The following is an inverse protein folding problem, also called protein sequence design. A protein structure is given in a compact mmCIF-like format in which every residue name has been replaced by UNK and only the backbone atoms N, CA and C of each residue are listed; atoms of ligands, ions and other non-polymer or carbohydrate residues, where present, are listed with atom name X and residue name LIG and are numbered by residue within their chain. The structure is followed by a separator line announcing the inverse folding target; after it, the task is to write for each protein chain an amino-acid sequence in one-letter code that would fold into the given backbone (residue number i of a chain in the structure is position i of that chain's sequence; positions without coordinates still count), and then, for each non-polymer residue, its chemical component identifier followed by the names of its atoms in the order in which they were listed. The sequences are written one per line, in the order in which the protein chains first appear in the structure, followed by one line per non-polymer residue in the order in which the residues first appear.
data_IF_337512946388
#
_entry.id   IF_337512946388
#
_cell.length_a   1.000
_cell.length_b   1.000
_cell.length_c   1.000
_cell.angle_alpha   90.00
_cell.angle_beta   90.00
_cell.angle_gamma   90.00
#
_symmetry.space_group_name_H-M   'P 1'
#
loop_
_entity.id
_entity.type
_entity.pdbx_description
1 polymer ?
#
# COMPACT_ATOMS: atom_id res chain seq x y z
N UNK A 1 -32.48 1.87 11.26
CA UNK A 1 -31.44 0.78 11.09
C UNK A 1 -30.09 1.23 11.58
N UNK A 2 -29.16 1.06 11.94
CA UNK A 2 -27.61 1.54 12.38
C UNK A 2 -26.59 1.15 11.16
N UNK A 3 -26.13 1.87 10.03
CA UNK A 3 -24.97 1.29 9.16
C UNK A 3 -23.61 1.94 9.85
N UNK A 4 -22.39 1.51 9.88
CA UNK A 4 -21.26 1.53 10.34
C UNK A 4 -20.59 1.49 9.20
N UNK A 5 -19.84 2.41 8.54
CA UNK A 5 -18.30 2.00 7.95
C UNK A 5 -17.45 2.38 8.09
N UNK A 6 -16.41 1.41 7.66
CA UNK A 6 -15.06 1.75 8.61
C UNK A 6 -13.99 2.11 7.11
N UNK A 7 -13.02 2.77 7.44
CA UNK A 7 -11.64 3.06 6.36
C UNK A 7 -11.19 1.31 6.54
N UNK A 8 -9.78 1.06 5.75
CA UNK A 8 -9.10 0.25 5.83
C UNK A 8 -7.51 0.75 6.48
N UNK A 9 -6.71 1.86 6.13
CA UNK A 9 -5.70 2.04 6.42
C UNK A 9 -5.59 2.26 8.00
N UNK A 10 -4.87 1.44 8.79
CA UNK A 10 -4.82 1.95 10.11
C UNK A 10 -6.01 2.05 11.05
N UNK A 11 -7.32 1.67 10.19
CA UNK A 11 -8.38 1.33 11.13
C UNK A 11 -8.86 0.00 11.12
N UNK A 12 -8.66 -1.01 9.81
CA UNK A 12 -9.04 -2.21 9.86
C UNK A 12 -7.20 -2.82 9.64
N UNK A 13 -6.58 -2.54 9.53
CA UNK A 13 -5.07 -3.09 9.33
C UNK A 13 -4.42 -2.24 9.61
N UNK A 14 -3.22 -2.62 10.58
CA UNK A 14 -1.92 -1.89 10.39
C UNK A 14 -0.97 -1.50 9.24
N UNK A 15 -0.90 -0.63 8.78
CA UNK A 15 -0.24 0.03 7.89
C UNK A 15 -1.14 0.58 6.37
N UNK A 16 -0.76 0.81 5.16
CA UNK A 16 -0.86 1.43 4.58
C UNK A 16 -0.99 0.13 3.27
N UNK A 17 -2.32 -0.12 2.82
CA UNK A 17 -2.41 -1.15 1.76
C UNK A 17 -1.87 -1.08 0.34
N UNK A 18 -1.77 0.33 0.50
CA UNK A 18 -1.01 0.19 -1.87
C UNK A 18 0.71 0.05 -1.43
N UNK A 19 1.14 0.85 -0.47
CA UNK A 19 2.29 0.13 -0.40
C UNK A 19 2.65 -1.57 0.24
N UNK A 20 2.21 -1.94 0.92
CA UNK A 20 2.22 -3.22 0.98
C UNK A 20 1.62 -4.10 0.21
N UNK A 21 0.80 -3.89 -0.79
CA UNK A 21 0.44 -4.59 -2.07
C UNK A 21 1.64 -4.39 -2.90
N UNK A 22 2.34 -3.25 -3.00
CA UNK A 22 3.78 -3.24 -4.19
C UNK A 22 4.52 -3.67 -3.42
N UNK A 23 4.65 -4.10 -2.79
CA UNK A 23 5.95 -4.69 -1.82
C UNK A 23 5.86 -6.22 -2.06
N UNK A 24 4.46 -6.46 -2.17
CA UNK A 24 4.06 -7.56 -2.35
C UNK A 24 4.73 -8.51 -3.95
N UNK A 25 4.30 -7.21 -4.87
CA UNK A 25 4.39 -7.98 -6.28
C UNK A 25 5.75 -7.51 -6.54
N UNK A 26 6.83 -6.40 -5.86
CA UNK A 26 8.11 -6.49 -5.96
C UNK A 26 8.50 -7.92 -5.58
N UNK A 27 8.28 -8.08 -4.28
CA UNK A 27 8.70 -9.77 -4.32
C UNK A 27 8.91 -10.61 -5.14
N UNK A 28 7.34 -10.88 -5.50
CA UNK A 28 7.23 -11.91 -6.70
C UNK A 28 8.03 -11.67 -7.88
N UNK A 29 8.80 -10.37 -8.24
CA UNK A 29 9.00 -10.20 -9.51
C UNK A 29 8.34 -9.26 -10.79
N UNK A 30 7.44 -8.97 -10.31
CA UNK A 30 5.86 -8.57 -11.11
C UNK A 30 6.36 -6.94 -11.53
N UNK A 31 7.06 -5.97 -10.45
CA UNK A 31 7.28 -4.65 -10.24
C UNK A 31 8.75 -4.24 -10.11
N UNK A 32 9.24 -3.91 -10.73
CA UNK A 32 11.08 -3.16 -10.75
C UNK A 32 10.98 -2.99 -9.66
N UNK A 33 12.41 -3.08 -8.37
CA UNK A 33 11.95 -2.72 -7.08
C UNK A 33 12.52 -1.45 -6.79
N UNK A 34 13.56 -0.91 -7.98
CA UNK A 34 14.02 -0.22 -8.06
C UNK A 34 13.19 1.41 -8.69
N UNK A 35 12.39 1.01 -9.70
CA UNK A 35 11.52 2.14 -10.08
C UNK A 35 10.08 2.12 -9.12
N UNK A 36 9.70 0.82 -8.23
CA UNK A 36 8.96 1.24 -7.27
C UNK A 36 8.95 2.19 -6.36
N UNK A 37 10.25 2.01 -5.52
CA UNK A 37 10.90 2.46 -4.83
C UNK A 37 10.76 4.22 -4.96
N UNK A 38 11.33 4.38 -6.29
CA UNK A 38 11.53 5.76 -6.59
C UNK A 38 10.38 6.31 -6.99
N UNK A 39 9.07 5.62 -7.10
CA UNK A 39 7.90 6.52 -7.16
C UNK A 39 7.31 6.59 -6.01
N UNK A 40 7.61 5.52 -5.11
CA UNK A 40 7.36 5.90 -3.88
C UNK A 40 7.47 7.10 -2.79
N UNK A 41 8.86 6.81 -3.22
CA UNK A 41 9.75 8.23 -2.21
C UNK A 41 8.68 9.30 -2.91
N UNK A 42 9.02 9.10 -4.86
CA UNK A 42 8.48 10.97 -5.14
C UNK A 42 7.05 10.92 -4.68
N UNK A 43 5.87 9.57 -3.96
CA UNK A 43 4.50 10.00 -3.79
C UNK A 43 4.60 10.59 -2.55
N UNK A 44 5.37 10.54 -1.56
CA UNK A 44 5.80 10.67 -0.13
C UNK A 44 6.40 11.93 0.03
N UNK A 45 7.18 12.95 -1.14
CA UNK A 45 7.80 13.83 -0.57
C UNK A 45 7.01 15.09 -1.65
#
# INVERSE_FOLDING_TARGET
MALTIFDLDNTLIGGDSDHLWGEFLVRHGHVDADFYRSENDRFYT
#
